data_IF_432001318963
#
_entry.id   IF_432001318963
#
_cell.length_a   1.000
_cell.length_b   1.000
_cell.length_c   1.000
_cell.angle_alpha   90.00
_cell.angle_beta   90.00
_cell.angle_gamma   90.00
#
_symmetry.space_group_name_H-M   'P 1'
#
loop_
_entity.id
_entity.type
_entity.pdbx_description
1 polymer ?
#
# COMPACT_ATOMS: atom_id res chain seq x y z
N UNK A 1 9.61 -15.11 14.41
CA UNK A 1 9.55 -14.26 15.51
C UNK A 1 10.27 -13.32 15.51
N UNK A 2 10.00 -12.26 14.86
CA UNK A 2 10.82 -10.66 15.10
C UNK A 2 9.39 -9.70 16.14
N UNK A 3 10.31 -10.09 17.64
CA UNK A 3 9.75 -9.10 18.70
C UNK A 3 10.21 -7.55 18.18
N UNK A 4 8.89 -7.09 17.61
CA UNK A 4 9.13 -5.22 17.18
C UNK A 4 8.93 -4.71 18.70
N UNK A 5 9.73 -4.36 19.27
CA UNK A 5 9.61 -3.24 20.61
C UNK A 5 8.60 -2.57 20.34
N UNK A 6 7.38 -2.95 21.35
CA UNK A 6 6.40 -1.95 20.96
C UNK A 6 6.43 -0.59 21.42
N UNK A 7 7.24 0.49 21.42
CA UNK A 7 7.53 1.77 22.17
C UNK A 7 6.22 2.48 21.75
N UNK A 8 5.54 3.05 23.14
CA UNK A 8 5.01 4.18 22.52
C UNK A 8 5.43 5.91 22.35
N UNK A 9 6.83 5.53 21.96
CA UNK A 9 7.59 6.89 21.40
C UNK A 9 7.15 7.50 19.99
N UNK A 10 6.83 8.80 20.07
CA UNK A 10 7.25 9.51 19.00
C UNK A 10 8.74 9.49 18.02
N UNK A 11 8.02 9.08 17.10
CA UNK A 11 10.06 8.51 16.33
C UNK A 11 10.39 7.30 16.87
N UNK A 12 9.59 6.16 16.64
CA UNK A 12 10.02 4.59 16.74
C UNK A 12 10.33 4.15 15.86
N UNK A 13 10.42 4.97 14.52
CA UNK A 13 11.27 4.36 13.04
C UNK A 13 11.73 5.70 12.57
N UNK A 14 13.01 5.83 12.71
CA UNK A 14 13.67 6.93 11.95
C UNK A 14 13.70 6.56 10.75
N UNK A 15 14.00 5.05 10.08
CA UNK A 15 14.66 4.70 9.18
C UNK A 15 13.48 3.84 8.55
N UNK A 16 13.29 3.74 7.15
CA UNK A 16 11.53 2.66 6.23
C UNK A 16 12.51 1.59 6.51
N UNK A 17 11.34 0.84 6.93
CA UNK A 17 11.90 -0.66 6.91
C UNK A 17 10.84 -1.38 6.39
N UNK A 18 11.40 -1.82 4.94
CA UNK A 18 10.89 -2.66 4.21
C UNK A 18 10.65 -4.13 4.54
N UNK A 19 9.30 -5.09 4.32
CA UNK A 19 9.80 -5.97 4.34
C UNK A 19 8.60 -6.89 3.45
N UNK A 20 9.10 -8.33 2.54
CA UNK A 20 8.24 -8.69 1.90
C UNK A 20 7.21 -9.53 3.08
N UNK A 21 5.96 -9.15 2.30
CA UNK A 21 4.64 -9.58 2.54
C UNK A 21 4.02 -10.83 1.65
N UNK A 22 3.52 -11.48 2.40
CA UNK A 22 2.59 -12.57 1.12
C UNK A 22 1.58 -12.45 1.43
N UNK A 23 0.58 -12.08 0.32
CA UNK A 23 -1.08 -12.07 0.25
C UNK A 23 -1.63 -13.52 0.47
N UNK A 24 -3.11 -13.82 1.07
CA UNK A 24 -3.65 -14.83 0.95
C UNK A 24 -3.56 -15.64 -0.58
N UNK A 25 -3.62 -14.44 -1.29
CA UNK A 25 -3.92 -15.44 -3.06
C UNK A 25 -2.54 -15.68 -3.66
N UNK A 26 -1.37 -15.34 -2.65
CA UNK A 26 0.14 -16.14 -2.83
C UNK A 26 0.63 -15.33 -3.18
N UNK A 27 0.47 -13.82 -3.74
CA UNK A 27 0.99 -12.79 -4.49
C UNK A 27 2.27 -12.31 -3.15
N UNK A 28 3.14 -11.58 -3.63
CA UNK A 28 4.31 -11.08 -2.52
C UNK A 28 4.03 -9.79 -2.89
N UNK A 29 4.54 -9.17 -1.71
CA UNK A 29 4.70 -7.71 -1.84
C UNK A 29 5.55 -7.00 -0.87
N UNK A 30 6.04 -5.80 -1.26
CA UNK A 30 6.96 -5.16 -0.73
C UNK A 30 6.21 -3.94 0.61
N UNK A 31 5.99 -4.41 1.91
CA UNK A 31 5.50 -3.64 2.79
C UNK A 31 6.33 -2.11 3.64
N UNK A 32 6.66 -1.21 2.91
CA UNK A 32 7.41 -0.31 3.66
C UNK A 32 6.93 0.73 4.86
N UNK A 33 6.89 0.22 5.92
CA UNK A 33 7.06 0.86 7.37
C UNK A 33 7.71 2.27 7.66
N UNK A 34 6.59 3.46 7.58
CA UNK A 34 7.06 4.44 6.94
C UNK A 34 7.42 5.69 8.58
N UNK A 35 7.89 6.77 9.18
CA UNK A 35 7.72 7.25 10.39
C UNK A 35 6.30 7.89 10.11
N UNK A 36 5.35 7.99 11.83
CA UNK A 36 4.20 8.94 11.72
C UNK A 36 4.30 9.75 11.26
N UNK A 37 3.20 10.10 10.96
CA UNK A 37 3.18 11.95 10.30
C UNK A 37 2.92 12.39 11.92
N UNK A 38 3.16 13.19 12.02
CA UNK A 38 2.88 14.35 13.30
C UNK A 38 2.70 16.07 12.72
N UNK A 39 1.33 16.39 13.56
CA UNK A 39 1.13 17.44 13.17
C UNK A 39 2.04 18.18 13.67
N UNK A 40 2.21 19.37 12.93
CA UNK A 40 3.98 20.79 13.31
C UNK A 40 5.01 19.82 13.36
N UNK A 41 5.62 19.08 12.39
CA UNK A 41 7.04 18.87 12.26
C UNK A 41 7.86 20.10 12.39
N UNK A 42 8.89 20.20 13.66
CA UNK A 42 10.38 21.04 13.42
C UNK A 42 10.62 21.02 12.82
N UNK A 43 11.07 22.62 12.20
CA UNK A 43 11.64 22.91 10.56
C UNK A 43 12.68 21.68 10.43
N UNK A 44 13.78 21.61 11.44
CA UNK A 44 14.68 20.84 11.55
C UNK A 44 14.77 19.31 11.06
N UNK A 45 13.62 18.92 11.53
CA UNK A 45 13.20 17.46 11.31
C UNK A 45 12.13 17.42 9.41
N UNK A 46 11.67 18.31 8.87
CA UNK A 46 10.98 18.46 7.60
C UNK A 46 12.33 17.67 6.81
N UNK A 47 13.27 17.70 6.72
CA UNK A 47 14.87 17.29 5.53
C UNK A 47 14.77 15.64 6.37
N UNK A 48 14.71 15.46 7.16
CA UNK A 48 15.35 14.03 7.54
C UNK A 48 13.93 13.31 7.37
N UNK A 49 12.66 13.57 7.39
CA UNK A 49 11.25 13.16 7.75
C UNK A 49 10.90 13.13 5.65
N UNK A 50 11.36 13.99 4.77
CA UNK A 50 11.64 14.31 3.20
C UNK A 50 12.00 12.90 2.97
N UNK A 51 13.05 12.74 3.12
CA UNK A 51 13.72 11.54 2.37
C UNK A 51 13.09 10.02 3.16
N UNK A 52 12.65 9.60 4.12
CA UNK A 52 11.73 8.94 4.29
C UNK A 52 10.18 8.94 3.76
N UNK A 53 9.75 10.29 3.77
CA UNK A 53 8.06 10.22 2.75
C UNK A 53 8.26 10.28 1.28
N UNK A 54 9.41 10.43 0.98
CA UNK A 54 9.61 10.02 -0.67
C UNK A 54 9.51 8.62 -1.28
N UNK A 55 9.58 7.58 0.03
CA UNK A 55 9.22 6.15 -0.17
C UNK A 55 7.93 6.07 -0.46
N UNK A 56 6.92 6.84 -0.58
CA UNK A 56 5.87 7.34 -0.94
C UNK A 56 5.48 7.36 -2.74
N UNK A 57 6.41 8.18 -3.34
CA UNK A 57 6.46 8.12 -4.10
C UNK A 57 7.15 7.04 -5.17
N UNK A 58 7.53 6.24 -4.82
CA UNK A 58 7.86 5.20 -5.16
C UNK A 58 7.09 4.01 -5.54
N UNK A 59 5.99 4.00 -4.01
CA UNK A 59 5.25 3.12 -3.90
C UNK A 59 4.26 2.91 -5.16
N UNK A 60 3.02 1.80 -5.13
CA UNK A 60 2.10 1.36 -5.81
C UNK A 60 0.91 2.29 -5.24
N UNK A 61 1.13 1.39 -3.84
CA UNK A 61 -0.30 1.56 -3.07
C UNK A 61 -0.26 2.23 -1.97
N UNK A 62 -0.71 3.59 -1.66
CA UNK A 62 0.10 4.04 0.00
C UNK A 62 -1.35 3.50 0.69
N UNK A 63 -0.69 3.24 2.01
CA UNK A 63 -1.81 2.69 3.24
C UNK A 63 -2.02 3.62 4.52
N UNK A 64 -3.12 4.19 4.64
CA UNK A 64 -3.14 5.27 5.24
C UNK A 64 -3.58 4.88 6.46
N UNK A 65 -2.91 4.56 7.48
CA UNK A 65 -3.25 4.48 9.16
C UNK A 65 -3.85 5.19 9.49
N UNK A 66 -5.05 5.42 10.10
CA UNK A 66 -5.70 6.25 10.91
C UNK A 66 -5.98 5.67 12.56
N UNK A 67 -5.17 6.47 13.36
CA UNK A 67 -6.24 6.16 14.73
C UNK A 67 -7.52 6.88 15.39
N UNK A 68 -8.37 5.51 14.83
CA UNK A 68 -9.72 6.08 14.94
C UNK A 68 -10.41 6.72 16.60
N UNK A 69 -9.66 6.78 17.18
CA UNK A 69 -9.86 6.76 19.15
C UNK A 69 -9.39 7.75 18.65
N UNK A 70 -8.42 8.84 17.63
CA UNK A 70 -8.14 10.06 18.45
C UNK A 70 -8.92 11.53 17.95
N UNK A 71 -9.32 12.51 18.83
CA UNK A 71 -10.44 13.17 18.67
C UNK A 71 -10.23 14.28 17.43
N UNK A 72 -8.88 13.81 17.39
CA UNK A 72 -8.43 14.98 15.67
C UNK A 72 -8.52 14.25 14.87
N UNK A 73 -8.97 13.12 14.52
CA UNK A 73 -8.04 12.13 13.40
C UNK A 73 -8.49 12.74 11.90
N UNK A 74 -10.09 13.82 11.69
CA UNK A 74 -9.88 14.37 10.43
C UNK A 74 -8.92 15.48 10.33
N UNK A 75 -8.86 15.79 10.95
CA UNK A 75 -7.32 17.36 10.90
C UNK A 75 -6.10 16.51 10.99
N UNK A 76 -5.74 15.22 11.17
CA UNK A 76 -5.14 14.38 10.99
C UNK A 76 -4.81 14.00 9.34
N UNK A 77 -5.93 13.14 9.50
CA UNK A 77 -6.11 12.66 8.03
C UNK A 77 -5.88 13.95 6.60
N UNK A 78 -6.41 15.49 6.95
CA UNK A 78 -6.18 16.43 5.92
C UNK A 78 -4.61 16.60 5.89
N UNK A 79 -3.81 16.88 7.02
CA UNK A 79 -2.65 17.28 7.07
C UNK A 79 -1.47 16.11 6.13
N UNK A 80 -2.37 14.80 6.37
CA UNK A 80 -1.26 13.85 5.01
C UNK A 80 -1.52 14.06 4.05
N UNK A 81 -3.26 14.52 3.33
CA UNK A 81 -3.53 14.57 2.28
C UNK A 81 -2.37 15.81 2.12
N UNK A 82 -2.21 16.71 2.44
CA UNK A 82 -1.26 18.19 2.14
C UNK A 82 0.05 17.92 2.03
N UNK A 83 0.51 16.89 3.03
CA UNK A 83 1.87 16.51 2.98
C UNK A 83 2.39 15.81 1.55
N UNK A 84 1.06 14.45 0.98
CA UNK A 84 1.01 14.00 -0.21
C UNK A 84 1.42 15.15 -1.30
N UNK A 85 0.55 16.19 -1.19
CA UNK A 85 0.54 17.14 -2.41
C UNK A 85 1.54 18.03 -2.58
N UNK A 86 2.64 17.81 -1.02
CA UNK A 86 3.43 19.00 -1.25
C UNK A 86 4.38 18.47 -1.83
N UNK A 87 4.15 16.85 -1.44
CA UNK A 87 5.94 16.30 -2.33
C UNK A 87 5.02 15.81 -3.25
N UNK A 88 4.64 16.28 -4.45
CA UNK A 88 3.98 15.69 -5.40
C UNK A 88 3.67 14.08 -5.61
N UNK A 89 3.19 13.67 -4.37
CA UNK A 89 2.96 12.11 -4.78
C UNK A 89 1.09 12.21 -5.69
N UNK A 90 1.52 11.62 -6.66
CA UNK A 90 0.11 11.62 -7.56
C UNK A 90 0.12 10.15 -8.03
N UNK A 91 -1.61 9.98 -8.53
CA UNK A 91 -1.67 8.93 -9.51
C UNK A 91 -1.39 7.39 -8.73
N UNK A 92 -1.21 7.69 -7.05
CA UNK A 92 -1.45 6.33 -6.37
C UNK A 92 -2.95 5.81 -5.47
N UNK A 93 -3.04 4.67 -5.70
CA UNK A 93 -3.79 3.99 -4.75
C UNK A 93 -4.10 4.48 -3.26
N UNK A 94 -5.02 4.90 -2.92
CA UNK A 94 -4.91 5.66 -1.10
C UNK A 94 -5.99 4.25 -0.70
N UNK A 95 -5.53 3.82 0.54
CA UNK A 95 -6.67 2.71 1.20
C UNK A 95 -6.45 3.25 2.70
N UNK A 96 -7.35 3.75 3.15
CA UNK A 96 -7.04 4.53 4.17
C UNK A 96 -7.52 3.24 5.25
N UNK A 97 -7.05 3.35 6.38
CA UNK A 97 -7.42 1.88 7.23
C UNK A 97 -7.32 2.72 8.71
N UNK A 98 -9.06 3.07 8.94
CA UNK A 98 -9.19 3.13 10.57
C UNK A 98 -9.43 2.20 11.73
N UNK A 99 -7.98 2.32 11.87
CA UNK A 99 -7.36 1.51 12.98
C UNK A 99 -8.21 1.35 14.53
N UNK A 100 -7.85 1.07 15.11
CA UNK A 100 -8.48 1.07 16.96
C UNK A 100 -10.13 1.35 17.10
N UNK A 101 -11.00 0.81 16.08
CA UNK A 101 -11.92 0.94 16.27
C UNK A 101 -12.75 0.58 17.32
N UNK A 102 -11.73 -0.73 18.30
CA UNK A 102 -12.03 -1.23 19.16
C UNK A 102 -12.37 0.19 20.78
N UNK A 103 -11.53 0.70 20.48
CA UNK A 103 -11.43 1.44 21.68
C UNK A 103 -12.80 2.87 21.43
N UNK A 104 -13.74 2.73 20.54
CA UNK A 104 -14.70 3.57 19.95
C UNK A 104 -15.80 2.95 21.05
N UNK A 105 -16.30 4.24 21.99
CA UNK A 105 -17.80 3.87 22.81
C UNK A 105 -18.60 3.84 21.67
N UNK A 106 -18.77 4.63 20.60
CA UNK A 106 -20.18 4.93 19.74
C UNK A 106 -19.57 4.51 18.28
N UNK A 107 -20.09 4.12 17.50
CA UNK A 107 -19.08 4.20 15.72
C UNK A 107 -19.54 5.11 15.12
N UNK A 108 -18.83 6.32 14.86
CA UNK A 108 -19.04 7.37 13.75
C UNK A 108 -18.90 7.12 12.40
N UNK A 109 -19.45 7.38 11.58
CA UNK A 109 -19.72 7.25 10.29
C UNK A 109 -17.77 7.63 9.84
N UNK A 110 -17.49 6.90 9.66
CA UNK A 110 -15.83 7.47 9.24
C UNK A 110 -15.77 6.73 7.58
N UNK A 111 -15.37 8.25 6.71
CA UNK A 111 -15.08 8.12 5.87
C UNK A 111 -13.55 8.96 5.30
N UNK A 112 -13.11 8.59 4.43
CA UNK A 112 -12.47 9.27 3.48
C UNK A 112 -12.39 9.42 2.21
N UNK A 113 -12.83 10.57 1.71
CA UNK A 113 -13.30 10.86 0.71
C UNK A 113 -12.03 10.98 -0.94
N UNK A 114 -11.02 11.27 -0.22
CA UNK A 114 -9.74 10.94 -0.85
C UNK A 114 -9.64 9.98 -1.44
N UNK A 115 -9.70 8.47 -0.75
CA UNK A 115 -9.09 7.17 -0.72
C UNK A 115 -9.95 6.80 -1.53
N UNK A 116 -9.19 5.67 -2.35
CA UNK A 116 -9.87 4.73 -3.11
C UNK A 116 -10.75 3.70 -2.45
N UNK A 117 -10.25 3.51 -1.35
CA UNK A 117 -10.44 2.24 -0.36
C UNK A 117 -10.86 2.46 0.96
N UNK A 118 -11.69 1.95 1.85
CA UNK A 118 -11.46 2.68 3.36
C UNK A 118 -11.90 1.24 3.99
N UNK A 119 -11.25 0.87 5.18
CA UNK A 119 -11.25 0.07 6.08
C UNK A 119 -11.35 0.21 7.63
N UNK A 120 -12.12 -0.56 8.21
CA UNK A 120 -12.29 -0.32 9.58
C UNK A 120 -11.76 -1.57 10.67
N UNK A 121 -10.43 -1.14 11.23
CA UNK A 121 -9.69 -2.66 12.01
C UNK A 121 -9.31 -2.26 13.33
N UNK A 122 -9.11 -3.29 14.10
CA UNK A 122 -8.46 -3.12 15.86
C UNK A 122 -7.34 -4.07 15.04
N UNK A 123 -5.97 -3.51 14.61
CA UNK A 123 -5.21 -4.99 14.19
C UNK A 123 -4.51 -5.45 15.26
N UNK A 124 -4.65 -4.74 16.60
CA UNK A 124 -4.35 -5.58 17.73
C UNK A 124 -4.74 -7.12 18.29
N UNK A 125 -6.42 -6.91 18.29
CA UNK A 125 -7.01 -7.95 18.19
C UNK A 125 -7.72 -8.58 16.66
N UNK A 126 -6.91 -8.57 15.24
CA UNK A 126 -7.19 -9.48 14.32
C UNK A 126 -8.43 -9.13 13.53
N UNK A 127 -9.04 -8.19 13.86
CA UNK A 127 -10.32 -7.49 13.29
C UNK A 127 -10.31 -6.64 11.95
N UNK A 128 -10.23 -6.82 11.05
CA UNK A 128 -10.62 -6.35 9.80
C UNK A 128 -9.46 -6.79 9.02
N UNK A 129 -8.64 -7.70 9.27
CA UNK A 129 -6.95 -7.88 8.32
C UNK A 129 -7.74 -8.65 7.65
N UNK A 130 -8.58 -9.73 7.43
CA UNK A 130 -9.15 -10.43 6.03
C UNK A 130 -9.60 -9.38 4.72
N UNK A 131 -9.90 -8.43 5.42
CA UNK A 131 -10.59 -6.63 4.74
C UNK A 131 -9.60 -5.77 4.02
N UNK A 132 -8.84 -5.90 4.89
CA UNK A 132 -8.34 -4.78 4.65
C UNK A 132 -6.86 -5.77 3.23
N UNK A 133 -6.94 -7.10 3.38
CA UNK A 133 -6.18 -8.42 2.58
C UNK A 133 -6.81 -8.18 0.82
N UNK A 134 -8.09 -8.56 1.39
CA UNK A 134 -8.78 -8.86 0.25
C UNK A 134 -8.64 -7.50 -0.72
N UNK A 135 -8.84 -5.89 0.01
CA UNK A 135 -9.16 -4.95 -0.55
C UNK A 135 -7.17 -4.07 -1.02
N UNK A 136 -6.41 -4.60 -0.47
CA UNK A 136 -4.78 -4.70 -1.03
C UNK A 136 -5.06 -5.90 -2.49
N UNK A 137 -5.11 -7.17 -2.35
CA UNK A 137 -5.68 -7.77 -3.29
C UNK A 137 -6.42 -7.21 -4.76
N UNK A 138 -7.76 -6.39 -4.35
CA UNK A 138 -8.59 -5.94 -5.40
C UNK A 138 -7.41 -4.46 -5.83
N UNK A 139 -7.16 -3.87 -5.13
CA UNK A 139 -6.41 -2.87 -5.35
C UNK A 139 -4.85 -3.40 -6.48
N UNK A 140 -4.34 -4.33 -6.33
CA UNK A 140 -3.29 -4.71 -7.00
C UNK A 140 -3.72 -5.20 -8.72
N UNK A 141 -5.28 -6.11 -8.29
CA UNK A 141 -5.76 -6.65 -9.45
C UNK A 141 -6.36 -5.37 -10.18
N UNK A 142 -6.52 -4.13 -10.06
CA UNK A 142 -6.93 -3.16 -10.90
C UNK A 142 -5.38 -2.64 -11.18
N UNK A 143 -4.24 -2.67 -11.16
CA UNK A 143 -3.43 -2.31 -11.62
C UNK A 143 -2.59 -2.90 -12.75
N UNK A 144 -3.50 -4.13 -13.12
CA UNK A 144 -2.72 -5.05 -14.11
C UNK A 144 -3.12 -4.75 -15.32
N UNK A 145 -2.42 -4.92 -15.94
CA UNK A 145 -2.01 -3.90 -17.38
C UNK A 145 -2.41 -5.96 -18.16
N UNK A 146 -3.71 -5.55 -19.04
CA UNK A 146 -4.19 -7.51 -19.99
C UNK A 146 -3.36 -6.84 -20.76
N UNK A 147 -2.67 -7.96 -21.31
CA UNK A 147 -1.50 -8.15 -22.56
C UNK A 147 -1.89 -9.47 -23.41
N UNK A 148 -2.33 -8.87 -25.24
CA UNK A 148 -2.46 -9.73 -25.67
C UNK A 148 -1.07 -9.76 -26.81
N UNK A 149 0.04 -10.29 -26.99
CA UNK A 149 0.75 -10.37 -27.93
C UNK A 149 1.41 -11.46 -28.13
N UNK A 150 2.30 -11.09 -29.68
CA UNK A 150 2.92 -12.04 -30.15
C UNK A 150 4.43 -11.92 -30.28
N UNK A 151 4.91 -12.80 -29.10
CA UNK A 151 6.25 -12.82 -29.16
C UNK A 151 7.15 -13.34 -29.89
N UNK A 152 8.30 -12.71 -31.07
CA UNK A 152 9.00 -13.93 -31.91
C UNK A 152 9.67 -14.59 -31.18
N UNK A 153 10.32 -15.77 -31.61
CA UNK A 153 11.40 -16.78 -31.38
C UNK A 153 12.45 -16.38 -30.43
N UNK A 154 13.63 -15.05 -30.78
CA UNK A 154 14.42 -14.13 -30.68
C UNK A 154 13.96 -13.25 -29.66
N UNK A 155 12.49 -13.88 -28.95
CA UNK A 155 12.31 -13.14 -27.71
C UNK A 155 11.53 -13.94 -26.72
N UNK A 156 11.86 -15.19 -26.77
CA UNK A 156 11.04 -16.94 -26.00
C UNK A 156 11.83 -16.48 -24.68
N UNK A 157 12.29 -15.51 -24.45
CA UNK A 157 12.42 -15.43 -22.65
C UNK A 157 11.25 -14.69 -21.98
N UNK A 158 10.78 -13.64 -22.75
CA UNK A 158 9.66 -12.71 -22.15
C UNK A 158 8.69 -13.73 -21.83
N UNK A 159 7.91 -14.36 -22.78
CA UNK A 159 6.60 -15.27 -21.89
C UNK A 159 7.01 -16.21 -20.80
N UNK A 160 8.45 -16.40 -20.53
CA UNK A 160 8.49 -16.98 -19.38
C UNK A 160 8.60 -16.04 -18.08
N UNK A 161 8.84 -14.38 -18.67
CA UNK A 161 8.70 -13.51 -17.42
C UNK A 161 7.35 -12.85 -17.03
N UNK A 162 6.58 -13.64 -17.99
CA UNK A 162 5.24 -13.19 -17.55
C UNK A 162 4.23 -14.62 -16.73
N UNK A 163 4.82 -15.91 -17.19
CA UNK A 163 4.62 -17.09 -16.41
C UNK A 163 5.19 -16.35 -14.48
N UNK A 164 6.19 -15.96 -14.76
CA UNK A 164 6.88 -15.91 -13.46
C UNK A 164 6.35 -14.64 -12.52
N UNK A 165 5.73 -13.67 -13.19
CA UNK A 165 5.50 -12.47 -12.62
C UNK A 165 4.35 -11.86 -12.90
N UNK A 166 3.45 -12.48 -13.64
CA UNK A 166 1.86 -12.21 -14.49
C UNK A 166 1.20 -13.41 -14.44
N UNK A 167 -0.05 -13.31 -14.80
CA UNK A 167 -1.54 -14.06 -14.96
C UNK A 167 -1.33 -14.37 -16.25
N UNK A 168 -0.70 -15.99 -16.72
CA UNK A 168 -0.82 -16.28 -18.19
C UNK A 168 -2.69 -16.73 -18.05
N UNK A 169 -3.36 -16.27 -19.01
CA UNK A 169 -4.28 -16.81 -19.56
C UNK A 169 -4.32 -17.67 -20.47
N UNK A 170 -3.70 -17.49 -21.41
CA UNK A 170 -3.23 -18.24 -23.04
C UNK A 170 -2.19 -18.01 -23.58
N UNK A 171 -1.52 -19.51 -23.85
CA UNK A 171 -0.11 -18.82 -24.92
C UNK A 171 -0.30 -20.01 -25.73
N UNK A 172 0.13 -19.55 -27.02
CA UNK A 172 0.09 -20.25 -28.48
C UNK A 172 1.29 -20.48 -29.02
N UNK A 173 1.56 -21.49 -29.63
CA UNK A 173 3.27 -21.18 -30.67
C UNK A 173 2.40 -21.07 -32.00
N UNK A 174 2.92 -20.63 -32.50
CA UNK A 174 2.72 -20.09 -34.00
C UNK A 174 4.10 -20.46 -34.97
N UNK A 175 3.47 -20.21 -36.05
CA UNK A 175 4.55 -20.07 -37.13
C UNK A 175 6.08 -18.77 -36.90
N UNK A 176 5.09 -18.02 -36.49
CA UNK A 176 6.00 -16.55 -36.23
C UNK A 176 6.35 -16.22 -34.78
N UNK A 177 5.91 -17.14 -34.35
CA UNK A 177 6.78 -16.78 -32.41
C UNK A 177 5.75 -17.53 -31.06
N UNK A 178 5.42 -16.89 -30.06
CA UNK A 178 4.71 -17.63 -28.96
C UNK A 178 3.68 -16.19 -28.67
N UNK A 179 2.34 -16.38 -29.20
CA UNK A 179 1.22 -15.64 -28.81
C UNK A 179 0.73 -15.90 -27.29
N UNK A 180 0.83 -15.15 -26.75
CA UNK A 180 0.78 -14.62 -25.25
C UNK A 180 -0.72 -13.67 -24.63
N UNK A 181 -1.63 -14.09 -24.31
CA UNK A 181 -2.60 -13.07 -23.88
C UNK A 181 -2.35 -13.48 -21.76
N UNK A 182 -2.47 -12.47 -21.09
CA UNK A 182 -2.09 -12.20 -19.89
C UNK A 182 -2.74 -11.29 -18.80
#
# INVERSE_FOLDING_TARGET
DARVLEEDKLFATLDPTTRNYKLPDGQEVLLTDTVGFIRKLPHHLIDAFRSTLEEAKYSDIIIHVVDSSNPVMDKNVQAVYDTLKNLEVKDKIIITVFNKIDKLEEKPIMKDFNADYTVETAIKKGIGLDELNEIIEKALKSMRIHIEKLFPYTDAGKPGLIRKYGQLIKEEYREDGIWVEA
#
